data_IF_578321366129
#
_entry.id   IF_578321366129
#
_cell.length_a   1.000
_cell.length_b   1.000
_cell.length_c   1.000
_cell.angle_alpha   90.00
_cell.angle_beta   90.00
_cell.angle_gamma   90.00
#
_symmetry.space_group_name_H-M   'P 1'
#
loop_
_entity.id
_entity.type
_entity.pdbx_description
1 polymer ?
#
# COMPACT_ATOMS: atom_id res chain seq x y z
N UNK A 1 2.14 -5.04 1.30
CA UNK A 1 1.98 -6.24 2.82
C UNK A 1 3.50 -6.93 3.07
N UNK A 2 4.22 -7.00 3.94
CA UNK A 2 5.09 -7.83 3.78
C UNK A 2 5.45 -9.21 2.46
N UNK A 3 3.98 -9.55 2.45
CA UNK A 3 3.96 -11.03 1.32
C UNK A 3 4.37 -10.49 0.15
N UNK A 4 3.86 -8.93 -0.73
CA UNK A 4 4.19 -8.67 -1.46
C UNK A 4 5.72 -8.57 -2.28
N UNK A 5 5.83 -9.19 -3.35
CA UNK A 5 7.04 -9.45 -3.76
C UNK A 5 7.65 -7.71 -3.94
N UNK A 6 9.14 -7.77 -3.86
CA UNK A 6 9.58 -6.47 -3.65
C UNK A 6 8.85 -5.73 -2.78
N UNK A 7 8.76 -5.82 -1.62
CA UNK A 7 8.27 -5.20 -0.37
C UNK A 7 9.85 -4.28 0.31
N UNK A 8 9.80 -3.32 0.72
CA UNK A 8 8.89 -2.52 0.76
C UNK A 8 8.49 -1.57 -0.69
N UNK A 9 7.25 -1.32 -1.38
CA UNK A 9 6.83 -1.38 -2.73
C UNK A 9 6.73 0.31 -2.60
N UNK A 10 7.56 0.66 -3.66
CA UNK A 10 7.93 1.94 -4.20
C UNK A 10 6.40 2.73 -4.68
N UNK A 11 6.10 3.80 -4.46
CA UNK A 11 4.91 4.12 -4.76
C UNK A 11 5.30 5.37 -5.91
N UNK A 12 4.45 5.96 -6.74
CA UNK A 12 4.33 6.86 -8.07
C UNK A 12 3.01 7.65 -7.16
N UNK A 13 3.68 9.16 -7.26
CA UNK A 13 2.61 9.55 -6.88
C UNK A 13 2.99 11.01 -7.82
N UNK A 14 1.70 11.31 -8.36
CA UNK A 14 1.89 12.65 -9.44
C UNK A 14 0.75 13.55 -8.94
N UNK A 15 1.37 14.45 -8.90
CA UNK A 15 0.10 15.77 -8.00
C UNK A 15 0.63 17.02 -9.01
N UNK A 16 -0.26 17.28 -9.92
CA UNK A 16 -0.83 18.28 -11.13
C UNK A 16 -1.81 19.06 -10.75
N UNK A 17 -2.10 20.65 -11.54
CA UNK A 17 -3.14 21.35 -11.15
C UNK A 17 -3.90 20.55 -11.27
N UNK A 18 -4.98 20.18 -11.37
CA UNK A 18 -6.88 19.42 -11.81
C UNK A 18 -6.59 18.07 -12.00
N UNK A 19 -4.99 17.26 -11.58
CA UNK A 19 -4.66 15.58 -11.57
C UNK A 19 -3.81 15.44 -9.91
N UNK A 20 -4.30 14.56 -9.73
CA UNK A 20 -3.80 13.75 -8.01
C UNK A 20 -3.84 11.98 -8.62
N UNK A 21 -2.81 11.75 -8.69
CA UNK A 21 -2.44 10.11 -9.06
C UNK A 21 -1.68 9.48 -7.80
N UNK A 22 -2.32 8.69 -7.06
CA UNK A 22 -1.10 7.85 -6.29
C UNK A 22 -1.44 6.00 -6.64
N UNK A 23 -0.74 5.46 -7.02
CA UNK A 23 -0.57 4.14 -7.16
C UNK A 23 1.17 3.47 -6.02
N UNK A 24 0.39 2.08 -5.85
CA UNK A 24 1.78 1.05 -5.90
C UNK A 24 2.49 0.57 -6.89
N UNK A 25 3.84 1.17 -7.15
CA UNK A 25 3.71 0.92 -8.90
C UNK A 25 5.30 -0.54 -7.77
N UNK A 26 5.20 -1.07 -7.94
CA UNK A 26 5.67 -2.18 -7.74
C UNK A 26 6.91 -2.94 -8.34
N UNK A 27 6.85 -2.24 -9.82
CA UNK A 27 7.11 -2.62 -11.27
C UNK A 27 7.97 -1.38 -11.38
N UNK A 28 8.43 -0.27 -10.51
CA UNK A 28 8.62 0.97 -11.06
C UNK A 28 10.23 0.95 -11.02
N UNK A 29 11.05 0.24 -10.23
CA UNK A 29 12.55 -0.14 -10.52
C UNK A 29 12.78 -0.99 -11.80
N UNK A 30 12.17 -2.23 -11.77
CA UNK A 30 12.87 -2.89 -12.72
C UNK A 30 11.27 -3.50 -13.16
N UNK A 31 11.44 -4.35 -14.43
CA UNK A 31 10.50 -4.76 -15.05
C UNK A 31 9.86 -5.99 -13.79
N UNK A 32 8.88 -6.90 -14.06
CA UNK A 32 8.46 -8.02 -12.89
C UNK A 32 8.20 -8.71 -14.07
N UNK A 33 9.11 -10.44 -13.68
CA UNK A 33 8.24 -11.52 -14.74
C UNK A 33 6.83 -12.37 -14.11
N UNK A 34 5.73 -12.19 -14.61
CA UNK A 34 4.74 -12.89 -14.28
C UNK A 34 4.73 -14.98 -15.16
N UNK A 35 4.88 -15.51 -14.61
CA UNK A 35 5.14 -16.92 -14.90
C UNK A 35 3.67 -17.76 -15.34
N UNK A 36 3.34 -17.95 -16.54
CA UNK A 36 2.05 -18.59 -16.83
C UNK A 36 1.57 -19.21 -15.68
N UNK A 37 0.20 -19.14 -16.19
CA UNK A 37 -0.83 -19.98 -14.60
C UNK A 37 -0.17 -19.53 -13.38
N UNK A 38 0.72 -19.18 -13.03
CA UNK A 38 0.74 -18.40 -11.71
C UNK A 38 0.08 -17.09 -11.26
N UNK A 39 -1.09 -17.11 -10.13
CA UNK A 39 -1.80 -16.19 -10.19
C UNK A 39 -0.68 -14.83 -9.06
N UNK A 40 -1.19 -13.69 -9.67
CA UNK A 40 -0.24 -12.71 -8.57
C UNK A 40 -1.08 -12.04 -8.10
N UNK A 41 -1.07 -12.16 -6.72
CA UNK A 41 -1.56 -11.30 -5.78
C UNK A 41 -1.01 -10.62 -4.79
N UNK A 42 -1.52 -9.19 -4.76
CA UNK A 42 -1.03 -8.04 -4.48
C UNK A 42 -1.87 -7.33 -3.37
N UNK A 43 -1.38 -7.29 -2.10
CA UNK A 43 -1.97 -6.27 -0.91
C UNK A 43 -1.45 -5.12 -0.62
N UNK A 44 -2.51 -4.03 -0.87
CA UNK A 44 -2.25 -3.01 -0.49
C UNK A 44 -3.34 -2.34 0.70
N UNK A 45 -3.71 -1.59 1.40
CA UNK A 45 -4.16 -0.66 2.23
C UNK A 45 -3.58 1.33 2.28
N UNK A 46 -4.63 1.91 1.84
CA UNK A 46 -4.54 3.38 1.95
C UNK A 46 -4.80 3.50 3.44
N UNK A 47 -4.35 4.22 4.12
CA UNK A 47 -4.70 4.93 5.24
C UNK A 47 -5.30 6.30 5.28
N UNK A 48 -6.19 6.50 4.95
CA UNK A 48 -6.21 8.48 5.26
C UNK A 48 -6.63 8.77 7.14
N UNK A 49 -5.79 9.51 7.31
CA UNK A 49 -5.94 10.06 8.69
C UNK A 49 -6.19 11.83 8.42
N UNK A 50 -6.68 12.40 9.41
CA UNK A 50 -6.39 13.97 9.48
C UNK A 50 -5.53 14.53 10.17
N UNK A 51 -5.09 15.34 9.73
CA UNK A 51 -3.83 15.91 10.49
C UNK A 51 -2.01 15.47 10.50
N UNK A 52 -1.32 15.85 11.55
CA UNK A 52 0.17 14.88 11.39
C UNK A 52 -0.19 13.33 11.71
N UNK A 53 0.77 12.41 11.07
CA UNK A 53 0.20 11.13 11.70
C UNK A 53 1.14 11.04 13.07
N UNK A 54 0.55 10.33 14.13
CA UNK A 54 1.51 9.80 15.19
C UNK A 54 1.58 8.41 14.79
N UNK A 55 2.87 8.60 15.02
CA UNK A 55 4.08 7.64 15.18
C UNK A 55 3.64 5.75 15.49
N UNK A 56 2.76 5.95 16.62
CA UNK A 56 1.96 4.53 17.46
C UNK A 56 1.02 4.16 16.83
N UNK A 57 0.34 5.19 16.57
CA UNK A 57 -1.07 4.85 16.13
C UNK A 57 -0.60 4.17 14.24
N UNK A 58 0.54 4.73 13.51
CA UNK A 58 0.56 4.36 12.30
C UNK A 58 1.39 3.03 12.13
N UNK A 59 1.74 2.07 13.00
CA UNK A 59 2.68 0.77 13.61
C UNK A 59 1.38 0.14 14.09
N UNK A 60 0.39 0.18 14.83
CA UNK A 60 -0.41 -0.16 15.25
C UNK A 60 -1.63 -0.58 13.59
N UNK A 61 -2.05 0.66 13.23
CA UNK A 61 -2.75 0.35 11.77
C UNK A 61 -1.78 -0.58 10.74
N UNK A 62 -0.74 -0.38 10.75
CA UNK A 62 0.26 -1.44 9.54
C UNK A 62 0.09 -2.97 10.70
N UNK A 63 0.29 -3.07 12.00
CA UNK A 63 0.20 -4.14 12.60
C UNK A 63 -1.30 -5.35 12.25
N UNK A 64 -2.08 -4.54 12.76
CA UNK A 64 -3.53 -4.80 12.10
C UNK A 64 -3.59 -4.79 10.80
N UNK A 65 -3.31 -4.23 9.81
CA UNK A 65 -3.27 -4.69 8.52
C UNK A 65 -2.18 -6.51 8.15
N UNK A 66 -1.07 -6.20 8.60
CA UNK A 66 -0.20 -7.73 8.55
C UNK A 66 -1.53 -8.61 9.06
N UNK A 67 -1.85 -8.37 10.30
CA UNK A 67 -2.79 -9.60 10.42
C UNK A 67 -3.96 -9.86 9.93
N UNK A 68 -4.55 -9.36 8.84
CA UNK A 68 -5.52 -9.49 7.94
C UNK A 68 -6.58 -8.40 8.38
N UNK A 69 -7.26 -8.11 10.04
CA UNK A 69 -7.83 -7.58 10.59
C UNK A 69 -8.54 -5.96 9.33
N UNK A 70 -9.87 -5.89 9.92
CA UNK A 70 -10.39 -4.62 9.21
C UNK A 70 -10.01 -3.66 9.97
N UNK A 71 -10.36 -2.25 9.89
CA UNK A 71 -10.54 -1.60 10.41
C UNK A 71 -12.06 -1.66 11.02
N UNK A 72 -12.10 -1.53 12.13
CA UNK A 72 -14.15 -1.36 12.87
C UNK A 72 -14.54 0.58 11.84
N UNK A 73 -15.36 0.24 11.59
CA UNK A 73 -15.92 1.54 10.94
C UNK A 73 -16.42 2.50 12.14
N UNK A 74 -15.41 3.58 11.53
CA UNK A 74 -15.43 4.50 12.25
C UNK A 74 -17.36 5.23 12.59
N UNK A 75 -17.73 5.84 13.63
CA UNK A 75 -18.97 6.38 14.15
C UNK A 75 -19.20 7.41 13.91
#
# INVERSE_FOLDING_TARGET
HPDNPRYPTHWRCILNPGFGYINPAFVLAEPYQLAPATPLTLRYRVLVHPGWGDAEQMEAEFARFVAGAQRPAQA
#
